data_IF_473293511746
#
_entry.id   IF_473293511746
#
_cell.length_a   1.000
_cell.length_b   1.000
_cell.length_c   1.000
_cell.angle_alpha   90.00
_cell.angle_beta   90.00
_cell.angle_gamma   90.00
#
_symmetry.space_group_name_H-M   'P 1'
#
loop_
_entity.id
_entity.type
_entity.pdbx_description
1 polymer ?
#
# COMPACT_ATOMS: atom_id res chain seq x y z
N UNK A 1 3.13 -0.66 14.29
CA UNK A 1 3.75 -1.43 14.59
C UNK A 1 3.64 -2.44 12.81
N UNK A 2 4.23 -3.08 12.19
CA UNK A 2 4.58 -3.00 11.01
C UNK A 2 3.30 -4.31 10.79
N UNK A 3 2.57 -3.91 10.25
CA UNK A 3 1.08 -4.87 10.06
C UNK A 3 1.70 -5.78 8.55
N UNK A 4 2.94 -5.45 8.10
CA UNK A 4 3.40 -6.09 6.95
C UNK A 4 4.35 -6.71 7.71
N UNK A 5 5.22 -7.34 8.44
CA UNK A 5 6.21 -8.38 9.46
C UNK A 5 5.30 -10.06 8.73
N UNK A 6 4.18 -9.88 8.97
CA UNK A 6 3.58 -11.20 8.49
C UNK A 6 3.63 -11.67 7.04
N UNK A 7 3.77 -10.80 6.42
CA UNK A 7 4.08 -11.51 4.61
C UNK A 7 5.16 -11.92 4.72
N UNK A 8 5.29 -13.40 3.77
CA UNK A 8 6.23 -13.99 3.56
C UNK A 8 7.39 -13.20 2.12
N UNK A 9 8.03 -13.16 2.49
CA UNK A 9 9.05 -12.60 1.51
C UNK A 9 9.94 -13.35 0.49
N UNK A 10 10.07 -14.70 0.81
CA UNK A 10 10.17 -15.46 0.27
C UNK A 10 9.25 -16.65 -0.96
N UNK A 11 9.26 -16.80 -2.22
CA UNK A 11 8.66 -17.66 -3.02
C UNK A 11 8.12 -19.43 -2.55
N UNK A 12 7.14 -19.51 -2.64
CA UNK A 12 7.13 -21.34 -1.88
C UNK A 12 5.85 -21.60 -2.93
N UNK A 13 6.26 -22.80 -2.86
CA UNK A 13 5.49 -23.82 -4.01
C UNK A 13 4.91 -24.85 -3.63
N UNK A 14 3.33 -24.33 -2.92
CA UNK A 14 2.37 -26.05 -2.04
C UNK A 14 1.75 -26.99 -3.51
N UNK A 15 1.54 -27.77 -3.00
CA UNK A 15 -0.02 -28.43 -3.36
C UNK A 15 -0.70 -28.72 -2.71
N UNK A 16 -0.91 -28.20 -1.46
CA UNK A 16 -2.33 -28.19 -0.50
C UNK A 16 -1.84 -27.00 0.51
N UNK A 17 -2.30 -26.08 0.10
CA UNK A 17 -2.35 -24.52 0.45
C UNK A 17 -3.69 -24.36 1.51
N UNK A 18 -4.14 -25.49 1.77
CA UNK A 18 -5.34 -25.16 2.63
C UNK A 18 -5.64 -26.57 3.38
N UNK A 19 -4.89 -26.40 4.83
CA UNK A 19 -4.81 -27.98 5.81
C UNK A 19 -5.99 -27.88 6.60
N UNK A 20 -6.89 -26.58 6.48
CA UNK A 20 -7.84 -26.20 7.19
C UNK A 20 -8.51 -25.04 6.43
N UNK A 21 -10.02 -25.99 5.84
CA UNK A 21 -11.02 -24.94 5.32
C UNK A 21 -11.65 -25.15 3.80
N UNK A 22 -12.61 -25.97 4.32
CA UNK A 22 -13.46 -26.13 3.05
C UNK A 22 -14.19 -24.73 2.97
N UNK A 23 -14.13 -23.77 1.73
CA UNK A 23 -15.28 -23.01 1.50
C UNK A 23 -14.63 -22.15 -0.57
N UNK A 24 -15.82 -22.50 -1.02
CA UNK A 24 -16.50 -21.86 -2.24
C UNK A 24 -15.47 -21.90 -3.79
N UNK A 25 -16.14 -21.98 -4.76
CA UNK A 25 -15.59 -22.32 -5.76
C UNK A 25 -15.07 -20.90 -6.66
N UNK A 26 -13.96 -21.10 -7.28
CA UNK A 26 -13.65 -19.92 -8.12
C UNK A 26 -14.62 -20.26 -9.57
N UNK A 27 -14.90 -18.59 -9.91
CA UNK A 27 -15.08 -18.45 -11.36
C UNK A 27 -14.35 -18.62 -12.15
N UNK A 28 -14.74 -19.37 -12.95
CA UNK A 28 -13.80 -19.46 -14.15
C UNK A 28 -13.73 -17.96 -14.87
N UNK A 29 -12.45 -16.70 -15.32
CA UNK A 29 -12.49 -16.51 -16.52
C UNK A 29 -11.95 -17.06 -17.27
N UNK A 30 -12.53 -16.39 -18.82
CA UNK A 30 -11.85 -16.90 -19.68
C UNK A 30 -10.12 -16.54 -20.04
N UNK A 31 -9.79 -17.28 -20.50
CA UNK A 31 -8.19 -16.71 -20.52
C UNK A 31 -8.23 -15.67 -21.85
N UNK A 32 -7.47 -14.61 -21.93
CA UNK A 32 -6.41 -13.79 -22.70
C UNK A 32 -5.07 -14.44 -22.28
N UNK A 33 -4.50 -15.16 -22.85
CA UNK A 33 -3.07 -15.35 -22.81
C UNK A 33 -2.22 -13.43 -22.50
N UNK A 34 -2.00 -13.75 -21.18
CA UNK A 34 -1.46 -12.13 -21.21
C UNK A 34 -0.02 -13.06 -21.00
N UNK A 35 0.87 -12.05 -22.21
CA UNK A 35 2.24 -11.91 -22.59
C UNK A 35 2.91 -11.57 -20.72
N UNK A 36 3.29 -13.06 -20.52
CA UNK A 36 4.26 -12.39 -19.25
C UNK A 36 5.10 -12.23 -19.24
N UNK A 37 5.60 -10.93 -18.49
CA UNK A 37 7.10 -10.46 -18.86
C UNK A 37 8.19 -11.78 -18.03
N UNK A 38 9.05 -12.19 -19.35
CA UNK A 38 10.20 -12.39 -18.63
C UNK A 38 10.79 -12.80 -17.69
N UNK A 39 10.25 -13.52 -16.53
CA UNK A 39 10.68 -13.21 -14.70
C UNK A 39 12.33 -14.46 -15.31
N UNK A 40 13.39 -13.57 -14.56
CA UNK A 40 14.66 -14.25 -14.63
C UNK A 40 14.37 -14.94 -13.17
N UNK A 41 14.28 -16.05 -13.17
CA UNK A 41 14.75 -17.19 -12.16
C UNK A 41 15.66 -17.19 -11.48
N UNK A 42 16.26 -17.36 -10.26
CA UNK A 42 17.72 -18.00 -10.15
C UNK A 42 17.80 -19.12 -10.31
N UNK A 43 19.04 -20.24 -10.00
CA UNK A 43 19.19 -21.21 -10.50
C UNK A 43 18.63 -21.97 -9.18
N UNK A 44 18.14 -21.54 -8.47
CA UNK A 44 17.89 -22.48 -6.99
C UNK A 44 15.82 -22.70 -7.38
N UNK A 45 15.69 -21.32 -7.72
CA UNK A 45 14.25 -21.43 -7.75
C UNK A 45 13.60 -21.96 -9.41
N UNK A 46 14.80 -21.90 -10.23
CA UNK A 46 14.37 -23.32 -11.28
C UNK A 46 14.34 -24.49 -11.11
N UNK A 47 15.16 -24.88 -10.18
CA UNK A 47 15.28 -26.01 -9.76
C UNK A 47 13.93 -26.55 -8.62
N UNK A 48 13.62 -25.48 -8.04
CA UNK A 48 12.13 -25.57 -7.31
C UNK A 48 10.94 -25.73 -8.50
N UNK A 49 11.37 -25.05 -8.97
CA UNK A 49 9.98 -25.62 -10.09
C UNK A 49 9.74 -26.88 -10.67
N UNK A 50 11.40 -27.20 -11.25
CA UNK A 50 11.38 -28.84 -11.54
C UNK A 50 10.95 -30.14 -10.70
N UNK A 51 11.29 -29.48 -9.75
CA UNK A 51 10.95 -30.54 -8.55
C UNK A 51 9.64 -30.30 -8.13
N UNK A 52 8.88 -29.21 -7.96
CA UNK A 52 7.49 -29.03 -8.10
C UNK A 52 6.50 -30.03 -8.92
N UNK A 53 7.07 -29.58 -10.39
CA UNK A 53 6.38 -29.88 -11.62
C UNK A 53 6.32 -31.43 -11.63
N UNK A 54 7.29 -32.23 -11.21
CA UNK A 54 7.54 -33.43 -10.55
C UNK A 54 6.13 -34.21 -10.05
N UNK A 55 5.81 -33.65 -9.11
CA UNK A 55 4.79 -33.97 -7.82
C UNK A 55 3.50 -33.57 -7.96
N UNK A 56 2.94 -32.74 -9.47
CA UNK A 56 2.18 -32.36 -10.01
C UNK A 56 1.04 -33.78 -10.66
N UNK A 57 0.20 -34.23 -9.72
CA UNK A 57 -0.57 -35.48 -10.43
C UNK A 57 -1.83 -34.79 -11.27
N UNK A 58 -2.12 -34.81 -12.02
CA UNK A 58 -2.90 -34.67 -13.13
C UNK A 58 -4.23 -34.99 -13.23
N UNK A 59 -4.35 -36.27 -13.02
CA UNK A 59 -5.63 -37.08 -12.34
C UNK A 59 -6.28 -36.94 -11.06
N UNK A 60 -5.31 -36.19 -10.09
CA UNK A 60 -6.11 -35.69 -9.00
C UNK A 60 -6.73 -34.25 -8.90
N UNK A 61 -7.90 -34.41 -9.84
CA UNK A 61 -8.94 -33.22 -9.72
C UNK A 61 -8.73 -32.49 -8.13
N UNK A 62 -8.83 -32.63 -7.23
CA UNK A 62 -8.84 -31.38 -5.69
C UNK A 62 -7.29 -30.80 -6.10
N UNK A 63 -6.49 -31.45 -5.91
CA UNK A 63 -5.26 -30.87 -6.11
C UNK A 63 -4.75 -29.74 -7.56
N UNK A 64 -5.62 -29.85 -8.58
CA UNK A 64 -5.46 -29.22 -10.09
C UNK A 64 -6.68 -28.13 -9.46
N UNK A 65 -7.80 -28.27 -8.87
CA UNK A 65 -8.38 -27.04 -8.01
C UNK A 65 -8.10 -26.35 -7.09
N UNK A 66 -6.91 -26.59 -6.62
CA UNK A 66 -6.22 -26.01 -5.39
C UNK A 66 -4.91 -25.42 -5.82
N UNK A 67 -4.40 -25.40 -7.05
CA UNK A 67 -3.63 -25.23 -7.78
C UNK A 67 -3.01 -23.86 -7.93
N UNK A 68 -2.14 -23.35 -7.14
CA UNK A 68 -2.20 -21.65 -7.22
C UNK A 68 -2.71 -20.69 -6.24
N UNK A 69 -3.91 -21.69 -5.30
CA UNK A 69 -5.07 -21.11 -4.46
C UNK A 69 -4.48 -20.22 -3.52
N UNK A 70 -3.20 -20.93 -2.65
CA UNK A 70 -2.85 -20.63 -1.74
C UNK A 70 -1.98 -19.07 -1.70
N UNK A 71 -1.44 -18.96 -2.88
CA UNK A 71 -0.57 -17.90 -3.32
C UNK A 71 -1.85 -16.54 -4.02
N UNK A 72 -2.86 -17.19 -4.47
CA UNK A 72 -4.03 -15.98 -4.83
C UNK A 72 -4.36 -15.78 -3.70
N UNK A 73 -4.53 -16.39 -2.49
CA UNK A 73 -4.82 -16.13 -1.45
C UNK A 73 -3.79 -15.32 -0.30
N UNK A 74 -2.87 -15.41 -0.73
CA UNK A 74 -1.66 -14.44 0.42
C UNK A 74 -1.86 -12.75 -0.20
N UNK A 75 -1.99 -12.78 -1.65
CA UNK A 75 -2.40 -12.00 -2.77
C UNK A 75 -3.46 -11.01 -2.17
N UNK A 76 -4.83 -11.67 -2.04
CA UNK A 76 -5.51 -11.17 -1.68
C UNK A 76 -5.71 -10.57 -0.11
N UNK A 77 -5.21 -11.39 0.61
CA UNK A 77 -4.92 -11.10 2.19
C UNK A 77 -3.96 -9.90 2.20
N UNK A 78 -3.25 -9.90 1.30
CA UNK A 78 -1.76 -8.00 1.29
C UNK A 78 -2.92 -7.31 0.57
N UNK A 79 -3.54 -7.39 -0.39
CA UNK A 79 -4.36 -6.49 -1.13
C UNK A 79 -5.24 -5.79 -0.41
N UNK A 80 -6.03 -6.65 0.58
CA UNK A 80 -6.52 -5.99 1.53
C UNK A 80 -6.28 -5.14 2.42
N UNK A 81 -4.77 -5.55 3.04
CA UNK A 81 -4.38 -5.11 4.40
C UNK A 81 -3.71 -3.27 3.76
N UNK A 82 -3.14 -3.94 2.32
CA UNK A 82 -2.32 -2.33 1.43
C UNK A 82 -3.80 -1.43 1.51
N UNK A 83 -4.80 -2.02 1.20
CA UNK A 83 -5.87 -0.85 0.84
C UNK A 83 -6.47 -0.20 2.42
N UNK A 84 -6.50 -0.83 3.73
CA UNK A 84 -6.55 -0.15 4.80
C UNK A 84 -5.78 1.19 4.95
N UNK A 85 -4.27 0.75 5.15
CA UNK A 85 -3.65 1.14 5.11
C UNK A 85 -2.98 2.47 4.35
N UNK A 86 -3.55 2.40 3.04
CA UNK A 86 -3.53 3.64 2.23
C UNK A 86 -4.75 4.59 2.05
N UNK A 87 -5.46 4.67 3.38
CA UNK A 87 -6.53 5.66 4.07
C UNK A 87 -5.75 7.02 3.61
N UNK A 88 -6.11 7.65 2.68
CA UNK A 88 -5.32 9.12 2.30
C UNK A 88 -6.05 10.03 3.83
N UNK A 89 -4.97 10.25 4.04
CA UNK A 89 -4.97 11.11 5.65
C UNK A 89 -5.36 13.03 5.05
N UNK A 90 -6.18 13.14 5.56
CA UNK A 90 -7.12 14.54 5.28
C UNK A 90 -5.80 15.58 6.11
N UNK A 91 -5.45 16.45 5.02
CA UNK A 91 -4.44 17.33 5.17
C UNK A 91 -5.39 18.87 5.87
N UNK A 92 -6.74 18.30 6.04
CA UNK A 92 -7.80 19.31 6.61
C UNK A 92 -7.49 20.13 7.84
N UNK A 93 -6.43 19.44 8.64
CA UNK A 93 -6.44 20.18 9.89
C UNK A 93 -5.18 21.09 9.43
N UNK A 94 -4.05 21.18 8.62
CA UNK A 94 -3.31 22.11 8.17
C UNK A 94 -4.44 23.30 7.39
N UNK A 95 -4.87 23.15 6.78
CA UNK A 95 -6.17 23.40 5.68
C UNK A 95 -6.55 24.58 6.54
N UNK A 96 -7.24 24.09 7.82
CA UNK A 96 -8.25 25.13 8.82
C UNK A 96 -7.35 26.03 9.08
N UNK A 97 -6.32 25.74 10.14
CA UNK A 97 -5.32 26.19 10.66
C UNK A 97 -4.72 27.58 10.12
N UNK A 98 -4.28 26.91 8.25
CA UNK A 98 -3.92 28.16 7.76
C UNK A 98 -4.92 29.29 7.16
N UNK A 99 -6.32 28.66 7.33
CA UNK A 99 -7.31 30.05 6.91
C UNK A 99 -7.37 30.31 8.35
N UNK A 100 -7.23 30.23 9.44
CA UNK A 100 -7.41 30.67 10.69
C UNK A 100 -5.95 31.74 10.72
N UNK A 101 -4.82 30.93 10.52
CA UNK A 101 -4.07 32.88 10.40
C UNK A 101 -4.17 33.85 9.51
N UNK A 102 -4.84 33.55 7.96
CA UNK A 102 -5.37 34.27 7.30
C UNK A 102 -6.05 35.38 7.48
N UNK A 103 -7.36 34.64 8.32
CA UNK A 103 -8.47 35.37 8.47
C UNK A 103 -7.83 36.64 9.79
N UNK A 104 -7.26 35.66 10.91
CA UNK A 104 -6.66 36.39 11.76
C UNK A 104 -5.73 37.58 10.77
N UNK A 105 -4.82 37.70 10.21
CA UNK A 105 -4.34 38.60 9.23
C UNK A 105 -4.90 39.54 8.54
N UNK A 106 -5.94 39.35 7.74
CA UNK A 106 -7.02 40.28 7.03
C UNK A 106 -7.37 40.89 8.27
N UNK A 107 -7.87 40.49 9.45
CA UNK A 107 -8.58 41.55 10.53
C UNK A 107 -7.60 42.61 10.77
N UNK A 108 -6.18 43.00 10.16
CA UNK A 108 -5.24 43.53 10.92
C UNK A 108 -5.44 45.14 9.47
N UNK A 109 -5.39 44.73 8.23
CA UNK A 109 -5.61 45.65 7.24
C UNK A 109 -7.04 46.66 7.45
N UNK A 110 -7.60 45.58 7.76
CA UNK A 110 -9.29 46.25 7.97
C UNK A 110 -9.68 47.29 9.19
N UNK A 111 -8.88 47.63 9.82
CA UNK A 111 -8.50 48.53 11.55
C UNK A 111 -7.32 49.64 11.14
N UNK A 112 -6.71 49.14 10.05
CA UNK A 112 -6.37 50.26 9.86
C UNK A 112 -6.56 51.46 8.50
N UNK A 113 -8.26 51.17 7.99
CA UNK A 113 -8.15 52.00 7.11
C UNK A 113 -9.39 53.05 7.64
N UNK A 114 -10.11 52.52 8.82
CA UNK A 114 -11.07 53.14 9.86
C UNK A 114 -10.21 54.39 11.04
N UNK A 115 -9.32 54.31 11.07
CA UNK A 115 -8.30 54.39 12.35
C UNK A 115 -7.06 55.55 12.04
N UNK A 116 -6.78 56.34 11.10
CA UNK A 116 -5.81 57.01 11.19
C UNK A 116 -5.88 58.29 12.09
N UNK A 117 -7.15 58.76 12.39
CA UNK A 117 -7.55 60.30 12.97
C UNK A 117 -8.02 60.01 14.37
N UNK A 118 -8.30 58.24 14.52
CA UNK A 118 -9.13 57.83 15.87
C UNK A 118 -8.05 57.87 16.95
N UNK A 119 -6.50 58.05 16.09
CA UNK A 119 -5.32 57.09 17.30
C UNK A 119 -5.07 57.89 18.50
N UNK A 120 -4.96 59.16 18.00
CA UNK A 120 -4.85 59.99 19.42
C UNK A 120 -5.27 60.22 20.90
N UNK A 121 -6.52 59.04 21.12
CA UNK A 121 -7.36 59.52 22.09
C UNK A 121 -7.50 57.93 23.04
N UNK A 122 -6.95 57.15 22.50
CA UNK A 122 -6.88 56.11 22.92
C UNK A 122 -5.30 54.90 23.23
N UNK A 123 -4.51 55.46 23.00
CA UNK A 123 -3.21 54.46 22.98
C UNK A 123 -2.77 53.64 23.41
N UNK A 124 -3.14 53.29 24.85
CA UNK A 124 -2.57 51.90 25.65
C UNK A 124 -3.12 50.78 25.19
N UNK A 125 -4.46 50.82 24.72
CA UNK A 125 -5.61 49.48 24.61
C UNK A 125 -4.99 49.06 23.08
N UNK A 126 -5.08 49.69 22.41
CA UNK A 126 -4.54 49.36 20.88
C UNK A 126 -2.98 48.81 20.48
N UNK A 127 -2.14 48.79 21.55
CA UNK A 127 -0.61 48.24 21.41
C UNK A 127 -0.96 46.91 21.59
N UNK A 128 -2.03 46.61 23.42
CA UNK A 128 -1.94 45.50 23.70
C UNK A 128 -2.61 44.72 23.07
N UNK A 129 -3.95 45.06 22.07
CA UNK A 129 -4.58 44.33 21.15
C UNK A 129 -4.03 43.66 20.12
N UNK A 130 -2.96 44.56 19.65
CA UNK A 130 -2.04 44.07 17.84
C UNK A 130 -1.06 43.04 19.19
N UNK A 131 -0.28 42.96 20.14
CA UNK A 131 0.67 42.30 20.68
C UNK A 131 -0.51 41.11 20.91
N UNK A 132 -1.61 41.27 21.22
CA UNK A 132 -2.36 39.58 21.77
C UNK A 132 -2.30 39.01 20.38
N UNK A 133 -2.68 39.28 19.42
CA UNK A 133 -3.37 39.27 17.71
C UNK A 133 -2.10 38.79 17.39
N UNK A 134 -0.89 39.23 17.35
CA UNK A 134 0.74 38.76 17.35
C UNK A 134 0.85 37.55 17.69
N UNK A 135 0.60 37.55 19.08
CA UNK A 135 0.59 36.06 20.08
C UNK A 135 0.06 35.15 19.41
N UNK A 136 -1.20 35.37 18.99
CA UNK A 136 -2.05 34.35 18.55
C UNK A 136 -1.87 33.80 17.14
N UNK A 137 -1.55 34.61 16.07
CA UNK A 137 -0.99 34.66 14.83
C UNK A 137 0.31 33.46 15.15
N UNK A 138 1.53 33.82 15.64
CA UNK A 138 2.72 33.30 16.15
C UNK A 138 2.34 31.93 16.69
N UNK A 139 1.32 31.81 17.91
CA UNK A 139 0.53 30.31 18.10
C UNK A 139 0.20 29.68 17.01
N UNK A 140 -0.31 30.33 15.71
CA UNK A 140 -1.44 29.42 15.16
C UNK A 140 0.27 28.94 14.02
N UNK A 141 1.01 29.86 13.23
CA UNK A 141 2.17 29.36 12.92
C UNK A 141 2.96 28.15 13.34
N UNK A 142 3.33 28.42 14.72
CA UNK A 142 3.96 27.18 15.64
C UNK A 142 2.90 25.78 15.42
N UNK A 143 1.33 25.54 15.62
CA UNK A 143 0.43 24.84 15.12
C UNK A 143 0.85 24.17 14.10
N UNK A 144 0.79 24.94 13.02
CA UNK A 144 0.79 24.83 11.45
C UNK A 144 2.40 24.05 11.49
N UNK A 145 3.47 24.71 11.92
CA UNK A 145 5.21 23.94 11.52
C UNK A 145 4.75 22.16 12.75
N UNK A 146 4.26 22.18 13.84
CA UNK A 146 4.01 20.73 14.49
C UNK A 146 3.33 19.88 13.65
N UNK A 147 2.20 20.28 13.31
CA UNK A 147 1.32 19.58 12.23
C UNK A 147 1.77 18.98 11.05
N UNK A 148 2.83 20.02 10.29
CA UNK A 148 3.45 19.63 9.04
C UNK A 148 4.67 18.41 9.44
N UNK A 149 5.21 19.16 10.61
CA UNK A 149 6.20 18.13 10.90
C UNK A 149 5.87 16.20 11.41
N UNK A 150 4.90 16.47 12.18
CA UNK A 150 4.19 15.05 12.37
C UNK A 150 3.72 14.37 11.00
N UNK A 151 2.95 15.27 10.03
CA UNK A 151 2.68 14.65 8.25
C UNK A 151 4.15 14.36 7.89
N UNK A 152 5.12 14.92 7.98
CA UNK A 152 6.55 14.49 7.70
C UNK A 152 6.75 13.19 7.77
N UNK A 153 6.69 12.81 9.01
CA UNK A 153 7.41 11.68 9.74
C UNK A 153 6.00 10.19 9.29
N UNK A 154 4.91 10.86 9.31
CA UNK A 154 3.94 10.25 8.86
C UNK A 154 3.98 9.60 7.31
N UNK A 155 4.79 10.78 6.56
CA UNK A 155 5.15 10.55 5.32
C UNK A 155 6.23 9.31 4.83
N UNK A 156 7.47 10.00 5.86
CA UNK A 156 8.56 8.96 5.77
C UNK A 156 7.84 7.30 6.23
N UNK A 157 6.98 7.13 7.53
CA UNK A 157 6.58 5.84 7.51
C UNK A 157 5.39 5.21 6.61
N UNK A 158 5.15 5.90 5.54
CA UNK A 158 3.99 5.76 4.51
C UNK A 158 4.82 5.07 3.25
N UNK A 159 6.49 6.10 2.97
CA UNK A 159 6.97 5.33 2.25
C UNK A 159 7.90 4.03 2.42
N UNK A 160 8.58 4.09 3.70
CA UNK A 160 8.86 2.66 4.29
C UNK A 160 7.76 1.82 3.63
N UNK A 161 6.86 1.64 3.94
CA UNK A 161 5.09 0.30 3.96
C UNK A 161 5.15 0.41 2.50
N UNK A 162 5.30 1.55 1.64
CA UNK A 162 4.91 1.23 0.26
C UNK A 162 6.13 0.20 -0.65
N UNK A 163 7.59 1.01 -0.15
CA UNK A 163 8.76 -0.57 -0.16
C UNK A 163 8.71 -1.98 0.42
N UNK A 164 7.82 -1.99 0.87
CA UNK A 164 7.60 -2.92 1.85
C UNK A 164 6.79 -3.63 0.75
N UNK A 165 5.67 -3.09 0.65
CA UNK A 165 4.48 -3.41 -0.60
C UNK A 165 5.23 -4.03 -1.88
N UNK A 166 5.71 -3.34 -1.93
CA UNK A 166 6.53 -3.50 -3.70
C UNK A 166 7.28 -4.60 -3.39
N UNK A 167 7.97 -5.32 -2.54
CA UNK A 167 8.78 -6.59 -2.44
C UNK A 167 7.99 -7.26 -2.13
N UNK A 168 6.78 -7.36 -1.24
CA UNK A 168 6.29 -8.50 -1.14
C UNK A 168 5.38 -9.04 -2.30
N UNK A 169 4.79 -7.74 -2.97
CA UNK A 169 4.27 -8.13 -4.56
C UNK A 169 4.91 -8.57 -5.38
N UNK A 170 6.17 -8.21 -5.11
CA UNK A 170 7.54 -8.76 -6.34
C UNK A 170 7.48 -10.37 -6.35
N UNK A 171 7.16 -10.61 -4.61
CA UNK A 171 7.63 -12.17 -4.48
C UNK A 171 6.40 -13.18 -4.62
N UNK A 172 5.35 -12.57 -4.50
CA UNK A 172 4.13 -12.76 -5.04
C UNK A 172 3.73 -13.20 -6.24
N UNK A 173 4.66 -11.83 -7.57
CA UNK A 173 4.03 -12.53 -8.80
C UNK A 173 5.02 -13.44 -9.25
N UNK A 174 6.17 -13.22 -8.13
CA UNK A 174 7.31 -14.85 -8.36
C UNK A 174 6.83 -15.69 -8.50
N UNK A 175 5.99 -16.10 -7.33
CA UNK A 175 5.25 -17.40 -6.88
C UNK A 175 4.67 -17.50 -7.84
N UNK A 176 3.80 -16.79 -7.88
CA UNK A 176 2.30 -16.87 -9.40
C UNK A 176 3.24 -17.53 -10.91
N UNK A 177 4.41 -17.16 -10.81
CA UNK A 177 4.74 -17.73 -12.17
C UNK A 177 5.85 -18.82 -12.34
N UNK A 178 6.63 -19.43 -10.84
CA UNK A 178 6.76 -20.36 -10.88
C UNK A 178 5.50 -21.48 -10.93
N UNK A 179 4.71 -21.26 -10.13
CA UNK A 179 3.44 -21.90 -10.70
C UNK A 179 3.17 -22.35 -12.15
N UNK A 180 2.96 -21.27 -12.65
CA UNK A 180 2.71 -21.29 -14.47
C UNK A 180 3.75 -22.38 -14.96
N UNK A 181 4.92 -21.81 -14.96
CA UNK A 181 6.30 -22.38 -15.30
C UNK A 181 6.34 -24.30 -15.29
N UNK A 182 6.12 -24.11 -13.84
CA UNK A 182 5.58 -25.60 -13.00
C UNK A 182 4.64 -26.67 -13.99
N UNK A 183 3.36 -25.80 -14.14
CA UNK A 183 2.37 -26.31 -14.32
C UNK A 183 2.42 -26.61 -16.37
N UNK A 184 2.96 -25.72 -17.19
CA UNK A 184 3.61 -25.58 -18.69
C UNK A 184 4.25 -26.81 -18.70
N UNK A 185 5.68 -27.17 -17.57
CA UNK A 185 6.52 -27.99 -17.63
C UNK A 185 5.80 -29.20 -17.91
N UNK A 186 5.27 -29.02 -16.66
CA UNK A 186 4.28 -31.08 -16.32
C UNK A 186 3.25 -31.08 -17.26
N UNK A 187 2.74 -30.06 -17.76
CA UNK A 187 2.02 -30.60 -19.48
C UNK A 187 2.75 -30.80 -20.80
N UNK A 188 3.82 -30.52 -20.74
CA UNK A 188 4.90 -30.61 -21.84
C UNK A 188 5.12 -31.79 -21.71
N UNK A 189 5.42 -32.55 -20.62
CA UNK A 189 5.68 -33.28 -19.99
C UNK A 189 4.91 -34.99 -20.52
N UNK A 190 3.73 -34.18 -20.20
CA UNK A 190 2.78 -35.45 -20.16
C UNK A 190 2.13 -35.92 -21.70
N UNK A 191 2.39 -34.70 -22.57
CA UNK A 191 2.36 -34.74 -24.04
C UNK A 191 2.97 -35.32 -24.64
N UNK A 192 4.13 -34.70 -24.33
CA UNK A 192 5.61 -36.04 -24.74
C UNK A 192 5.20 -37.46 -24.39
N UNK A 193 5.18 -37.60 -23.55
CA UNK A 193 4.81 -39.11 -22.86
C UNK A 193 3.63 -39.81 -24.06
N UNK A 194 2.70 -39.51 -23.83
CA UNK A 194 1.44 -40.03 -25.10
C UNK A 194 1.54 -39.98 -26.41
N UNK A 195 2.76 -39.36 -26.83
CA UNK A 195 3.35 -39.04 -28.60
C UNK A 195 3.66 -40.21 -28.19
N UNK A 196 4.53 -40.97 -27.43
CA UNK A 196 5.67 -41.71 -27.46
C UNK A 196 4.59 -43.74 -27.38
N UNK A 197 3.71 -43.56 -27.13
CA UNK A 197 2.41 -44.67 -26.90
C UNK A 197 2.26 -44.84 -28.06
#
# INVERSE_FOLDING_TARGET
>A
MNDFEEFNVTPELTLDPFQEEKKETPQIYQETEPETPEIVLTPEEKNMVSAFAEKIDLANSNMILQYGAGTQKKIADFSEKALENVKTKDLGEVGTLLSDVVTELKGFDEEEEKGFLGIFKKGGNKIQTMKAKYAKAETNVNNIVKALESHEVQLMKDIALLDKMYEVNLTYYKELAMYVLAGKQKLAETRNGELQE
#
